data_IF_938428911230
#
_entry.id   IF_938428911230
#
_cell.length_a   1.000
_cell.length_b   1.000
_cell.length_c   1.000
_cell.angle_alpha   90.00
_cell.angle_beta   90.00
_cell.angle_gamma   90.00
#
_symmetry.space_group_name_H-M   'P 1'
#
loop_
_entity.id
_entity.type
_entity.pdbx_description
1 polymer ?
#
# COMPACT_ATOMS: atom_id res chain seq x y z
N UNK A 1 -17.76 0.02 12.51
CA UNK A 1 -16.43 -0.64 11.92
C UNK A 1 -16.02 -1.78 12.12
N UNK A 2 -16.57 -2.73 10.86
CA UNK A 2 -16.78 -4.11 10.86
C UNK A 2 -15.27 -4.67 10.65
N UNK A 3 -15.03 -5.42 12.13
CA UNK A 3 -13.90 -6.73 11.77
C UNK A 3 -13.10 -6.20 13.29
N UNK A 4 -13.78 -5.72 14.10
CA UNK A 4 -13.12 -5.40 15.27
C UNK A 4 -12.61 -6.54 16.10
N UNK A 5 -11.78 -6.94 17.11
CA UNK A 5 -11.92 -7.71 18.41
C UNK A 5 -12.37 -8.11 18.61
N UNK A 6 -13.61 -6.74 19.23
CA UNK A 6 -14.49 -7.18 20.44
C UNK A 6 -15.73 -7.92 19.16
N UNK A 7 -15.87 -7.60 17.81
CA UNK A 7 -16.63 -8.21 16.85
C UNK A 7 -16.21 -9.83 16.81
N UNK A 8 -15.10 -9.72 16.64
CA UNK A 8 -14.54 -11.31 16.86
C UNK A 8 -15.08 -12.13 18.06
N UNK A 9 -14.30 -11.70 19.22
CA UNK A 9 -14.90 -12.34 20.54
C UNK A 9 -16.55 -12.03 20.76
N UNK A 10 -17.27 -11.63 20.11
CA UNK A 10 -18.78 -11.71 20.15
C UNK A 10 -18.83 -13.19 19.12
N UNK A 11 -18.29 -12.77 18.18
CA UNK A 11 -19.02 -14.19 17.64
C UNK A 11 -18.76 -15.15 17.82
N UNK A 12 -17.27 -15.63 18.12
CA UNK A 12 -16.21 -16.94 18.98
C UNK A 12 -17.52 -16.71 20.29
N UNK A 13 -18.09 -15.92 21.17
CA UNK A 13 -18.47 -16.15 22.61
C UNK A 13 -20.28 -17.15 21.68
N UNK A 14 -20.74 -16.47 20.80
CA UNK A 14 -22.10 -17.42 20.26
C UNK A 14 -22.06 -18.47 19.30
N UNK A 15 -20.90 -19.16 19.06
CA UNK A 15 -20.63 -20.16 18.62
C UNK A 15 -20.26 -21.26 19.91
N UNK A 16 -19.68 -21.14 20.69
CA UNK A 16 -19.24 -21.89 22.05
C UNK A 16 -20.96 -21.61 22.64
N UNK A 17 -21.56 -20.81 22.97
CA UNK A 17 -22.87 -20.73 23.68
C UNK A 17 -23.96 -21.82 22.51
N UNK A 18 -23.52 -22.01 21.58
CA UNK A 18 -24.53 -22.79 20.59
C UNK A 18 -23.66 -24.18 20.55
N UNK A 19 -22.88 -24.12 21.45
CA UNK A 19 -22.21 -25.76 21.76
C UNK A 19 -21.29 -25.92 19.86
N UNK A 20 -21.00 -25.04 18.90
CA UNK A 20 -20.48 -25.25 17.91
C UNK A 20 -18.66 -25.67 17.86
N UNK A 21 -18.49 -24.98 19.20
CA UNK A 21 -16.92 -24.52 19.37
C UNK A 21 -16.92 -25.06 20.67
N UNK A 22 -15.50 -25.62 21.39
CA UNK A 22 -14.78 -25.45 22.69
C UNK A 22 -14.45 -24.48 23.43
N UNK A 23 -14.66 -24.46 24.10
CA UNK A 23 -14.04 -23.41 25.09
C UNK A 23 -12.45 -23.21 24.82
N UNK A 24 -11.39 -23.78 24.63
CA UNK A 24 -10.25 -24.14 24.80
C UNK A 24 -10.18 -23.75 22.99
N UNK A 25 -11.07 -23.97 22.29
CA UNK A 25 -11.06 -24.13 20.93
C UNK A 25 -11.03 -22.55 20.53
N UNK A 26 -12.49 -21.57 21.29
CA UNK A 26 -12.27 -20.20 21.24
C UNK A 26 -11.08 -19.74 21.49
N UNK A 27 -10.13 -19.54 22.63
CA UNK A 27 -9.05 -19.15 22.92
C UNK A 27 -7.58 -19.04 21.70
N UNK A 28 -8.13 -20.51 21.08
CA UNK A 28 -7.47 -20.76 19.70
C UNK A 28 -7.81 -19.82 19.11
N UNK A 29 -8.40 -19.60 18.31
CA UNK A 29 -9.24 -19.04 17.10
C UNK A 29 -9.19 -17.48 17.30
N UNK A 30 -9.09 -17.01 18.62
CA UNK A 30 -9.38 -15.37 18.98
C UNK A 30 -7.32 -14.98 19.12
N UNK A 31 -6.77 -16.13 19.19
CA UNK A 31 -5.31 -15.24 19.52
C UNK A 31 -4.63 -15.72 17.93
N UNK A 32 -5.55 -16.64 16.76
CA UNK A 32 -4.72 -16.40 16.09
C UNK A 32 -5.25 -15.43 14.88
N UNK A 33 -6.71 -15.01 15.18
CA UNK A 33 -6.80 -14.24 14.49
C UNK A 33 -6.16 -12.59 14.40
N UNK A 34 -5.86 -12.34 15.81
CA UNK A 34 -5.00 -11.45 16.61
C UNK A 34 -3.42 -11.36 15.79
N UNK A 35 -2.76 -12.27 15.80
CA UNK A 35 -1.73 -12.56 15.41
C UNK A 35 -1.66 -12.66 13.54
N UNK A 36 -2.61 -12.73 13.13
CA UNK A 36 -3.08 -12.28 11.28
C UNK A 36 -3.20 -11.04 11.26
N UNK A 37 -4.22 -10.49 12.27
CA UNK A 37 -4.21 -9.01 11.89
C UNK A 37 -3.05 -8.05 12.39
N UNK A 38 -2.38 -8.64 13.63
CA UNK A 38 -1.18 -7.79 13.50
C UNK A 38 -0.24 -7.99 11.99
N UNK A 39 -0.16 -9.10 11.59
CA UNK A 39 0.84 -9.06 10.52
C UNK A 39 0.49 -8.29 9.63
N UNK A 40 -0.53 -8.43 9.28
CA UNK A 40 -1.77 -7.43 8.26
C UNK A 40 -1.44 -5.72 8.37
N UNK A 41 -1.33 -5.24 9.25
CA UNK A 41 -1.56 -3.71 9.96
C UNK A 41 0.02 -3.80 9.87
N UNK A 42 0.91 -4.80 10.57
CA UNK A 42 2.63 -4.52 10.11
C UNK A 42 2.57 -4.37 8.84
N UNK A 43 2.78 -5.32 7.58
CA UNK A 43 2.38 -5.09 6.07
C UNK A 43 1.98 -3.69 5.72
N UNK A 44 1.01 -3.09 6.24
CA UNK A 44 0.29 -2.00 5.63
C UNK A 44 1.19 -0.80 6.12
N UNK A 45 1.48 -0.89 7.50
CA UNK A 45 2.66 0.38 8.13
C UNK A 45 3.75 0.16 7.05
N UNK A 46 4.49 -1.55 7.25
CA UNK A 46 5.78 -1.32 6.61
C UNK A 46 5.63 -0.86 4.83
N UNK A 47 4.78 -0.95 4.05
CA UNK A 47 4.52 -0.31 3.00
C UNK A 47 4.45 0.87 2.37
N UNK A 48 3.68 1.79 3.80
CA UNK A 48 3.24 2.95 3.53
C UNK A 48 4.73 3.99 4.26
N UNK A 49 5.81 2.97 5.07
CA UNK A 49 6.59 3.84 5.58
C UNK A 49 8.22 3.85 4.60
N UNK A 50 8.07 3.00 3.96
CA UNK A 50 8.89 2.04 3.24
C UNK A 50 8.65 2.81 1.86
N UNK A 51 7.74 3.35 1.61
CA UNK A 51 7.14 3.86 -0.28
C UNK A 51 8.25 5.25 -0.28
N UNK A 52 9.01 5.65 -1.15
CA UNK A 52 9.96 6.60 -1.26
C UNK A 52 9.38 7.33 -2.30
N UNK A 53 9.73 8.63 -1.80
CA UNK A 53 9.36 9.44 -3.15
C UNK A 53 10.02 9.60 -4.14
N UNK A 54 9.75 9.56 -5.16
CA UNK A 54 10.50 9.87 -6.60
C UNK A 54 11.11 10.99 -7.21
N UNK A 55 10.59 12.08 -6.32
CA UNK A 55 11.41 13.49 -6.55
C UNK A 55 12.30 13.88 -5.69
N UNK A 56 11.61 13.74 -4.11
CA UNK A 56 12.95 14.13 -3.26
C UNK A 56 14.03 12.87 -2.62
N UNK A 57 14.01 11.77 -2.93
CA UNK A 57 14.14 10.25 -2.33
C UNK A 57 13.76 10.39 -1.17
N UNK A 58 13.44 10.82 -0.05
CA UNK A 58 12.89 10.60 0.97
C UNK A 58 11.68 9.48 1.24
N UNK A 59 11.53 8.76 2.33
CA UNK A 59 10.71 7.76 2.48
C UNK A 59 9.67 8.37 3.27
N UNK A 60 8.32 7.27 3.46
CA UNK A 60 7.26 8.09 4.16
C UNK A 60 6.50 8.73 3.35
N UNK A 61 6.15 8.49 2.13
CA UNK A 61 5.90 9.06 1.49
C UNK A 61 5.95 9.02 -0.28
N UNK A 62 5.31 9.33 -1.06
CA UNK A 62 4.88 9.06 -2.64
C UNK A 62 5.25 10.44 -3.73
N UNK A 63 5.43 10.43 -5.06
CA UNK A 63 5.37 11.64 -5.73
C UNK A 63 4.01 12.47 -5.22
N UNK A 64 3.25 11.84 -5.27
CA UNK A 64 1.92 13.09 -4.87
C UNK A 64 1.80 13.54 -3.49
N UNK A 65 2.57 13.18 -2.53
CA UNK A 65 2.38 13.44 -1.22
C UNK A 65 3.89 13.84 -1.19
N UNK A 66 4.47 14.72 -1.92
CA UNK A 66 5.65 14.85 -1.53
C UNK A 66 5.50 16.41 -1.24
N UNK A 67 6.18 17.05 -0.10
CA UNK A 67 6.26 18.41 0.85
C UNK A 67 7.05 19.38 -0.27
N UNK A 68 8.04 18.81 -0.81
CA UNK A 68 8.73 20.09 -1.62
C UNK A 68 8.43 20.27 -3.12
N UNK A 69 7.28 19.20 -3.37
CA UNK A 69 6.51 19.79 -4.73
C UNK A 69 6.68 21.04 -5.07
N UNK A 70 6.26 21.98 -4.57
CA UNK A 70 5.96 23.04 -4.98
C UNK A 70 6.99 24.34 -4.79
N UNK A 71 8.30 23.47 -4.04
CA UNK A 71 9.40 24.86 -3.81
C UNK A 71 9.96 24.57 -4.99
N UNK A 72 10.02 23.45 -5.63
CA UNK A 72 11.17 23.29 -7.07
C UNK A 72 10.76 23.69 -8.97
N UNK A 73 9.72 24.25 -8.61
CA UNK A 73 9.09 24.70 -10.47
C UNK A 73 10.18 25.40 -10.69
N UNK A 74 11.74 25.88 -10.91
CA UNK A 74 12.38 26.64 -11.60
C UNK A 74 13.73 26.34 -11.20
N UNK A 75 14.48 25.09 -11.23
CA UNK A 75 15.60 24.73 -10.76
C UNK A 75 15.88 23.82 -11.88
N UNK A 76 15.30 22.87 -12.12
CA UNK A 76 15.64 21.39 -13.08
C UNK A 76 13.81 21.42 -13.82
N UNK A 77 14.52 21.73 -15.10
CA UNK A 77 13.45 21.39 -16.35
C UNK A 77 12.33 20.35 -16.27
N UNK A 78 11.30 20.96 -16.31
CA UNK A 78 9.52 20.57 -16.74
C UNK A 78 9.99 19.32 -17.12
N UNK A 79 9.18 18.65 -15.77
CA UNK A 79 7.98 17.51 -16.15
C UNK A 79 7.21 18.03 -15.07
N UNK A 80 6.23 18.86 -15.70
CA UNK A 80 5.40 19.31 -15.00
C UNK A 80 3.72 18.37 -15.38
N UNK A 81 3.31 17.46 -14.26
CA UNK A 81 2.28 16.87 -14.58
C UNK A 81 0.84 17.53 -15.27
N UNK A 82 1.16 17.40 -16.13
CA UNK A 82 -0.06 17.64 -17.12
C UNK A 82 -0.05 16.48 -18.05
N UNK A 83 -0.83 15.50 -18.30
CA UNK A 83 -1.33 14.09 -19.03
C UNK A 83 -0.62 14.07 -20.42
N UNK A 84 0.12 12.93 -19.99
CA UNK A 84 0.69 11.97 -21.43
C UNK A 84 1.92 11.94 -21.33
N UNK A 85 3.05 13.11 -22.08
CA UNK A 85 4.17 12.69 -22.30
C UNK A 85 5.43 13.05 -21.18
N UNK A 86 5.27 11.71 -20.52
CA UNK A 86 6.50 11.58 -19.74
C UNK A 86 7.54 10.55 -20.06
N UNK A 87 8.77 10.94 -19.70
CA UNK A 87 10.26 10.02 -20.27
C UNK A 87 9.66 8.42 -19.97
N UNK A 88 9.96 7.54 -21.24
CA UNK A 88 9.59 6.35 -21.11
C UNK A 88 10.66 5.09 -20.35
N UNK A 89 10.15 5.19 -19.35
CA UNK A 89 11.57 4.13 -18.13
C UNK A 89 11.79 2.52 -18.74
N UNK A 90 11.28 2.48 -19.86
CA UNK A 90 11.60 1.47 -20.23
C UNK A 90 12.59 1.16 -21.42
N UNK A 91 12.97 2.57 -22.60
CA UNK A 91 13.33 3.08 -23.62
C UNK A 91 14.56 4.41 -23.66
N UNK A 92 13.79 5.22 -22.56
CA UNK A 92 14.84 6.01 -22.35
C UNK A 92 13.83 7.67 -23.11
N UNK A 93 13.04 7.04 -24.24
CA UNK A 93 12.48 8.18 -25.47
C UNK A 93 11.55 9.48 -24.21
N UNK A 94 11.19 10.31 -24.74
CA UNK A 94 10.72 11.63 -23.96
C UNK A 94 9.17 11.57 -24.66
N UNK A 95 9.43 10.98 -26.10
CA UNK A 95 7.67 10.97 -26.51
C UNK A 95 6.51 10.05 -26.48
N UNK A 96 6.80 9.46 -25.41
CA UNK A 96 5.74 8.16 -24.90
C UNK A 96 6.17 8.04 -23.42
N UNK A 97 4.63 7.48 -22.84
CA UNK A 97 5.17 6.85 -21.35
C UNK A 97 5.40 4.99 -21.90
N UNK A 98 5.75 4.68 -20.63
CA UNK A 98 6.05 3.19 -20.86
C UNK A 98 4.88 2.28 -21.04
N UNK A 99 3.28 2.57 -20.85
CA UNK A 99 2.57 2.05 -21.72
C UNK A 99 2.27 2.18 -22.75
N UNK A 100 2.53 3.33 -23.66
CA UNK A 100 2.85 3.37 -25.02
C UNK A 100 4.18 3.11 -25.70
N UNK A 101 4.87 2.05 -25.25
CA UNK A 101 6.27 2.09 -25.39
C UNK A 101 6.70 1.18 -26.69
N UNK A 102 6.83 1.66 -27.51
CA UNK A 102 6.85 0.88 -29.03
C UNK A 102 7.63 -0.65 -28.83
N UNK A 103 8.87 -0.16 -28.15
CA UNK A 103 9.58 -1.34 -27.46
C UNK A 103 9.29 -2.38 -26.12
N UNK A 104 7.86 -2.34 -25.96
CA UNK A 104 6.72 -3.31 -24.74
C UNK A 104 7.77 -4.61 -24.81
N UNK A 105 7.43 -5.24 -26.10
CA UNK A 105 7.75 -6.52 -26.17
C UNK A 105 9.23 -6.92 -26.93
N UNK A 106 9.80 -5.84 -26.64
CA UNK A 106 11.55 -6.55 -26.85
C UNK A 106 11.85 -7.43 -25.63
N UNK A 107 12.45 -8.28 -26.01
CA UNK A 107 13.02 -9.28 -24.63
C UNK A 107 14.52 -8.91 -24.81
#
# INVERSE_FOLDING_TARGET
>A
MEGSLDDVKRVVNDLVRRNKIKQWEAGDIIKRWRNRERRRIGRQVSKQTNRSCFHCRQQGHVLADCPNRDNETQAVGNVVSSHGDGICFKCGSTEHNVHNCPRKHVK
#
